data_IF_788047277896
#
_entry.id   IF_788047277896
#
_cell.length_a   1.000
_cell.length_b   1.000
_cell.length_c   1.000
_cell.angle_alpha   90.00
_cell.angle_beta   90.00
_cell.angle_gamma   90.00
#
_symmetry.space_group_name_H-M   'P 1'
#
loop_
_entity.id
_entity.type
_entity.pdbx_description
1 polymer ?
#
# COMPACT_ATOMS: atom_id res chain seq x y z
N UNK A 1 -5.72 -3.63 -7.60
CA UNK A 1 -5.73 -3.45 -6.49
C UNK A 1 -5.10 -2.29 -5.31
N UNK A 2 -5.23 -1.93 -4.52
CA UNK A 2 -4.54 -0.71 -3.72
C UNK A 2 -4.11 -0.60 -2.64
N UNK A 3 -2.58 -1.08 -2.67
CA UNK A 3 -2.16 -1.34 -0.89
C UNK A 3 -2.39 -0.18 -0.03
N UNK A 4 -3.00 -0.07 1.51
CA UNK A 4 -2.83 1.18 2.58
C UNK A 4 -2.54 0.13 3.43
N UNK A 5 -2.01 0.76 4.69
CA UNK A 5 -1.92 0.30 6.11
C UNK A 5 -3.01 1.09 6.54
N UNK A 6 -3.47 0.24 7.46
CA UNK A 6 -4.81 1.24 8.38
C UNK A 6 -4.48 0.94 10.12
N UNK A 7 -3.89 2.23 10.31
CA UNK A 7 -3.48 2.99 11.34
C UNK A 7 -5.05 2.35 12.87
N UNK A 8 -5.95 2.73 12.15
CA UNK A 8 -6.92 2.25 13.22
C UNK A 8 -7.12 1.17 13.65
N UNK A 9 -6.50 -0.01 12.82
CA UNK A 9 -6.72 -1.40 13.14
C UNK A 9 -5.38 -2.19 13.15
N UNK A 10 -4.27 -1.42 12.83
CA UNK A 10 -3.24 -1.77 12.95
C UNK A 10 -2.79 -2.78 12.21
N UNK A 11 -3.72 -2.44 10.96
CA UNK A 11 -3.32 -4.14 9.81
C UNK A 11 -2.84 -3.90 8.76
N UNK A 12 -2.04 -4.75 7.91
CA UNK A 12 -2.62 -4.45 6.42
C UNK A 12 -3.48 -4.95 5.35
N UNK A 13 -3.82 -3.32 4.83
CA UNK A 13 -5.52 -3.18 3.89
C UNK A 13 -4.79 -3.27 2.35
N UNK A 14 -5.80 -3.95 1.68
CA UNK A 14 -5.99 -3.83 0.49
C UNK A 14 -6.90 -3.15 -0.16
N UNK A 15 -7.37 -2.25 -1.00
CA UNK A 15 -8.72 -1.51 -1.37
C UNK A 15 -8.65 -2.37 -2.76
N UNK A 16 -9.79 -3.00 -2.92
CA UNK A 16 -9.92 -3.99 -3.63
C UNK A 16 -11.63 -3.89 -4.10
N UNK A 17 -11.75 -3.46 -5.40
CA UNK A 17 -13.10 -3.21 -5.88
C UNK A 17 -14.06 -3.98 -5.96
N UNK A 18 -13.93 -5.55 -6.51
CA UNK A 18 -14.96 -6.82 -5.82
C UNK A 18 -15.04 -6.45 -4.45
N UNK A 19 -14.16 -6.32 -3.86
CA UNK A 19 -14.74 -6.21 -2.45
C UNK A 19 -15.66 -5.07 -2.03
N UNK A 20 -15.08 -3.83 -2.52
CA UNK A 20 -16.54 -2.56 -2.05
C UNK A 20 -17.42 -3.05 -3.24
N UNK A 21 -17.77 -3.25 -4.33
CA UNK A 21 -18.87 -3.97 -4.92
C UNK A 21 -20.10 -4.82 -4.05
N UNK A 22 -19.45 -5.54 -3.58
CA UNK A 22 -20.04 -6.91 -2.23
C UNK A 22 -20.60 -6.24 -1.00
N UNK A 23 -19.83 -5.52 -0.28
CA UNK A 23 -19.68 -4.60 0.68
C UNK A 23 -19.63 -3.37 1.05
N UNK A 24 -20.48 -2.37 1.19
CA UNK A 24 -20.19 -0.95 1.37
C UNK A 24 -18.96 -0.16 2.74
N UNK A 25 -18.74 -1.68 3.22
CA UNK A 25 -17.61 -1.80 4.61
C UNK A 25 -16.55 -1.44 3.95
N UNK A 26 -15.99 -1.48 2.49
CA UNK A 26 -15.02 -1.46 1.98
C UNK A 26 -15.32 -0.34 0.34
N UNK A 27 -16.39 0.05 0.78
CA UNK A 27 -16.50 1.21 -0.81
C UNK A 27 -16.38 2.33 -0.35
N UNK A 28 -15.04 2.72 -0.31
CA UNK A 28 -14.37 4.25 -0.13
C UNK A 28 -14.65 5.15 -1.57
N UNK A 29 -14.69 6.45 -1.49
CA UNK A 29 -14.59 7.19 -2.49
C UNK A 29 -12.98 6.78 -3.31
N UNK A 30 -12.60 6.66 -4.82
CA UNK A 30 -11.34 6.71 -5.00
C UNK A 30 -10.40 7.79 -4.77
N UNK A 31 -11.14 9.23 -4.87
CA UNK A 31 -10.18 9.72 -4.26
C UNK A 31 -9.36 9.59 -3.19
N UNK A 32 -9.85 9.37 -2.04
CA UNK A 32 -10.25 8.97 -0.70
C UNK A 32 -8.77 7.68 -1.18
N UNK A 33 -9.37 6.73 -1.40
CA UNK A 33 -8.17 5.77 -1.37
C UNK A 33 -6.71 6.10 -2.17
N UNK A 34 -6.51 7.17 -2.98
CA UNK A 34 -5.66 7.47 -3.90
C UNK A 34 -4.58 8.69 -2.87
N UNK A 35 -5.34 9.29 -2.32
CA UNK A 35 -4.95 10.01 -0.98
C UNK A 35 -4.32 9.06 0.22
N UNK A 36 -5.03 7.87 0.36
CA UNK A 36 -3.92 7.05 1.66
C UNK A 36 -3.26 6.22 0.72
N UNK A 37 -3.34 5.38 -0.43
CA UNK A 37 -2.45 4.95 -1.30
C UNK A 37 -0.80 6.05 -1.21
N UNK A 38 -1.28 7.17 -1.20
CA UNK A 38 0.35 8.73 -1.25
C UNK A 38 0.34 8.94 -0.32
N UNK A 39 -0.39 8.50 0.64
CA UNK A 39 0.18 9.22 1.94
C UNK A 39 1.42 8.80 2.90
N UNK A 40 2.67 8.78 2.34
CA UNK A 40 4.14 8.09 2.75
C UNK A 40 4.03 8.75 4.05
N UNK A 41 4.38 7.65 5.32
CA UNK A 41 5.52 8.38 6.58
C UNK A 41 6.67 9.08 6.15
N UNK A 42 6.66 10.25 7.12
CA UNK A 42 7.31 11.46 6.90
C UNK A 42 6.93 12.16 5.78
N UNK A 43 6.37 11.74 4.74
CA UNK A 43 6.32 13.10 3.57
C UNK A 43 4.63 13.49 3.81
N UNK A 44 3.91 12.63 4.32
CA UNK A 44 2.50 13.04 4.47
C UNK A 44 1.09 12.70 5.50
N UNK A 45 0.99 13.96 6.13
CA UNK A 45 0.12 12.76 7.18
C UNK A 45 -1.11 11.91 6.54
N UNK A 46 -1.29 11.23 7.28
CA UNK A 46 -2.15 10.08 7.56
C UNK A 46 -3.48 10.66 7.24
N UNK A 47 -4.28 9.71 6.35
CA UNK A 47 -5.40 10.17 5.59
C UNK A 47 -6.90 9.30 6.64
N UNK A 48 -7.36 10.32 6.87
CA UNK A 48 -8.70 10.12 7.78
C UNK A 48 -9.19 9.61 6.20
N UNK A 49 -10.15 8.57 6.33
CA UNK A 49 -11.01 8.55 4.73
C UNK A 49 -12.24 7.85 5.53
N UNK A 50 -13.52 7.88 5.04
CA UNK A 50 -14.98 7.20 5.25
C UNK A 50 -15.58 6.59 4.18
N UNK A 51 -16.18 5.62 4.52
CA UNK A 51 -16.90 4.64 3.26
C UNK A 51 -17.63 5.96 2.62
N UNK A 52 -18.36 5.56 1.90
CA UNK A 52 -19.50 6.27 1.09
C UNK A 52 -21.03 6.51 1.45
N UNK A 53 -21.42 5.40 2.70
CA UNK A 53 -22.76 5.55 2.91
C UNK A 53 -22.28 6.17 4.76
N UNK A 54 -20.70 6.89 4.74
CA UNK A 54 -20.42 7.36 6.48
C UNK A 54 -20.59 6.23 7.57
N UNK A 55 -20.50 5.07 7.08
CA UNK A 55 -20.48 4.20 8.48
C UNK A 55 -19.50 3.98 8.81
N UNK A 56 -18.18 3.98 8.26
CA UNK A 56 -16.95 3.55 8.75
C UNK A 56 -15.76 4.74 8.50
N UNK A 57 -15.53 5.31 9.32
CA UNK A 57 -14.26 5.66 8.97
C UNK A 57 -12.40 4.94 9.36
N UNK A 58 -11.42 5.26 8.87
CA UNK A 58 -10.38 4.75 8.68
C UNK A 58 -9.25 5.79 8.54
N UNK A 59 -8.34 5.45 9.65
CA UNK A 59 -7.04 6.63 9.36
C UNK A 59 -6.35 5.83 8.23
N UNK A 60 -5.32 5.96 7.47
CA UNK A 60 -4.63 4.98 6.58
C UNK A 60 -3.06 5.93 5.94
N UNK A 61 -2.46 4.98 5.66
CA UNK A 61 -0.94 5.41 5.30
C UNK A 61 -0.42 4.33 4.32
N UNK A 62 0.21 5.09 3.87
CA UNK A 62 1.02 4.34 2.46
C UNK A 62 1.61 3.23 2.33
N UNK A 63 1.45 2.26 1.39
CA UNK A 63 0.94 0.73 1.26
C UNK A 63 2.42 0.26 1.20
N UNK A 64 3.54 1.13 1.10
CA UNK A 64 4.92 0.69 0.85
C UNK A 64 5.71 0.38 1.67
N UNK A 65 4.82 0.62 3.48
CA UNK A 65 5.68 0.55 4.48
C UNK A 65 5.50 -1.21 4.90
N UNK A 66 4.71 -1.71 3.84
CA UNK A 66 4.54 -3.39 3.50
C UNK A 66 4.72 -4.05 2.26
N UNK A 67 4.49 -3.36 0.90
CA UNK A 67 4.16 -4.05 -0.33
C UNK A 67 4.73 -2.84 -1.12
N UNK A 68 5.90 -2.40 -1.21
CA UNK A 68 5.97 -1.16 -2.35
C UNK A 68 5.96 -1.59 -3.71
N UNK A 69 6.44 -2.87 -4.30
CA UNK A 69 5.88 -3.51 -5.08
C UNK A 69 4.39 -4.20 -5.24
N UNK A 70 3.19 -4.33 -5.21
CA UNK A 70 2.25 -4.91 -4.99
C UNK A 70 2.02 -6.58 -5.57
N UNK A 71 2.93 -6.48 -6.92
CA UNK A 71 2.99 -7.28 -8.13
C UNK A 71 2.60 -9.08 -7.19
N UNK A 72 3.30 -9.22 -6.24
CA UNK A 72 3.37 -10.78 -5.73
C UNK A 72 1.98 -11.06 -5.27
N UNK A 73 1.62 -10.19 -4.09
CA UNK A 73 0.02 -9.49 -3.75
C UNK A 73 -1.42 -9.74 -4.68
N UNK A 74 -0.81 -9.32 -5.84
CA UNK A 74 -1.79 -8.90 -6.71
C UNK A 74 -2.09 -10.53 -7.14
N UNK A 75 -0.60 -11.13 -7.86
CA UNK A 75 -0.71 -12.83 -8.08
C UNK A 75 -1.06 -13.57 -7.20
N UNK A 76 -0.83 -13.07 -5.97
CA UNK A 76 -1.38 -14.24 -4.87
C UNK A 76 -3.01 -13.89 -5.13
N UNK A 77 -3.47 -12.71 -5.08
CA UNK A 77 -5.04 -12.33 -4.74
C UNK A 77 -5.72 -13.35 -6.49
N UNK A 78 -4.69 -13.24 -7.39
CA UNK A 78 -5.49 -13.54 -8.95
C UNK A 78 -5.76 -15.13 -8.58
N UNK A 79 -4.56 -15.80 -7.86
CA UNK A 79 -4.41 -17.25 -7.58
C UNK A 79 -5.77 -17.86 -6.82
N UNK A 80 -5.97 -16.87 -6.13
CA UNK A 80 -7.22 -17.15 -4.68
C UNK A 80 -9.02 -17.18 -5.59
N UNK A 81 -8.48 -15.88 -6.61
CA UNK A 81 -9.51 -15.59 -7.35
C UNK A 81 -10.09 -16.56 -8.32
N UNK A 82 -8.99 -17.47 -8.86
CA UNK A 82 -8.85 -18.29 -10.02
C UNK A 82 -8.30 -19.73 -10.05
N UNK A 83 -8.76 -20.44 -9.12
CA UNK A 83 -8.15 -21.86 -8.57
C UNK A 83 -7.53 -22.72 -10.22
N UNK A 84 -8.43 -22.38 -11.27
CA UNK A 84 -8.40 -23.32 -12.14
C UNK A 84 -7.53 -22.90 -12.82
N UNK A 85 -6.69 -21.58 -13.44
CA UNK A 85 -5.95 -21.02 -14.12
C UNK A 85 -4.68 -20.94 -13.78
N UNK A 86 -3.62 -22.44 -14.26
CA UNK A 86 -2.23 -22.40 -14.31
C UNK A 86 -1.54 -21.20 -14.72
N UNK A 87 -0.61 -21.10 -14.18
CA UNK A 87 0.99 -19.65 -14.25
C UNK A 87 1.14 -19.68 -15.60
N UNK A 88 1.40 -21.07 -16.62
CA UNK A 88 1.31 -20.85 -18.24
C UNK A 88 0.50 -20.25 -18.86
N UNK A 89 -1.02 -20.05 -18.37
CA UNK A 89 -2.21 -18.95 -18.92
C UNK A 89 -2.01 -17.85 -18.52
N UNK A 90 -0.88 -17.29 -17.03
CA UNK A 90 -1.12 -16.10 -16.85
C UNK A 90 -0.13 -15.77 -17.44
N UNK A 91 -0.37 -13.96 -18.02
CA UNK A 91 0.35 -13.10 -18.04
C UNK A 91 0.93 -11.81 -16.69
N UNK A 92 1.72 -11.76 -16.25
CA UNK A 92 2.58 -10.94 -15.20
C UNK A 92 3.33 -9.54 -15.57
N UNK A 93 3.04 -8.29 -15.51
CA UNK A 93 3.86 -6.91 -15.90
C UNK A 93 3.92 -6.45 -14.77
N UNK A 94 5.39 -5.89 -14.27
CA UNK A 94 5.44 -5.51 -13.15
C UNK A 94 6.22 -4.52 -13.40
N UNK A 95 6.13 -2.93 -12.97
CA UNK A 95 6.67 -1.73 -13.81
C UNK A 95 7.05 -0.88 -12.71
N UNK A 96 8.34 -1.13 -12.37
CA UNK A 96 8.88 -0.45 -10.96
C UNK A 96 9.56 1.53 -11.69
N UNK A 97 9.72 2.33 -10.29
CA UNK A 97 9.80 3.89 -10.61
C UNK A 97 11.51 3.85 -10.86
N UNK A 98 12.10 2.83 -10.37
CA UNK A 98 13.68 2.69 -10.96
C UNK A 98 14.40 2.51 -9.20
N UNK A 99 15.30 2.62 -9.03
CA UNK A 99 16.21 2.39 -7.96
C UNK A 99 17.33 2.99 -8.14
N UNK A 100 18.25 4.31 -7.12
CA UNK A 100 18.65 4.75 -6.35
C UNK A 100 19.94 4.06 -5.57
N UNK A 101 21.27 3.50 -6.40
CA UNK A 101 21.63 2.79 -4.91
C UNK A 101 22.41 3.85 -4.27
N UNK A 102 22.32 4.31 -3.30
CA UNK A 102 23.16 4.94 -2.24
C UNK A 102 24.29 3.69 -1.25
N UNK A 103 25.43 4.09 -1.28
CA UNK A 103 26.51 3.28 -0.61
C UNK A 103 26.52 4.23 0.68
N UNK A 104 25.85 4.01 1.78
CA UNK A 104 26.29 4.34 3.51
C UNK A 104 27.38 3.81 4.15
N UNK A 105 28.46 4.47 4.47
CA UNK A 105 29.16 3.66 4.90
C UNK A 105 28.34 3.57 6.42
N UNK A 106 29.19 2.52 7.91
CA UNK A 106 28.13 2.32 8.65
C UNK A 106 29.17 3.46 9.52
N UNK A 107 30.10 4.03 9.13
CA UNK A 107 30.56 5.07 10.38
C UNK A 107 30.01 6.45 10.02
N UNK A 108 29.15 6.68 8.78
CA UNK A 108 28.49 7.93 8.56
C UNK A 108 27.27 7.31 9.15
N UNK A 109 26.64 6.03 9.30
CA UNK A 109 25.15 5.99 9.88
C UNK A 109 25.02 5.77 11.35
N UNK A 110 25.89 6.13 11.82
CA UNK A 110 26.46 5.63 13.62
C UNK A 110 25.74 6.94 14.31
N UNK A 111 26.13 8.20 14.15
CA UNK A 111 25.16 9.32 14.70
C UNK A 111 24.23 10.01 14.00
N UNK A 112 23.63 9.24 12.65
CA UNK A 112 22.59 9.95 12.19
C UNK A 112 21.03 9.38 12.65
N UNK A 113 20.17 10.78 13.54
CA UNK A 113 19.29 11.10 14.14
C UNK A 113 17.90 10.21 13.28
N UNK A 114 16.88 10.34 14.10
CA UNK A 114 15.76 9.43 13.17
C UNK A 114 15.11 10.24 12.44
N UNK A 115 15.12 11.38 12.39
CA UNK A 115 14.83 12.85 11.32
C UNK A 115 15.56 13.07 10.01
N UNK A 116 17.10 12.11 10.23
CA UNK A 116 18.11 12.37 9.17
C UNK A 116 18.08 11.27 8.64
N UNK A 117 17.94 9.69 9.45
CA UNK A 117 17.89 8.76 8.76
C UNK A 117 16.43 8.75 8.35
N UNK A 118 15.67 9.31 7.86
CA UNK A 118 13.94 9.16 6.80
C UNK A 118 14.58 10.00 6.04
N UNK A 119 15.82 11.04 5.63
CA UNK A 119 16.21 11.72 4.63
C UNK A 119 17.10 11.21 3.79
N UNK A 120 17.39 10.05 3.95
CA UNK A 120 18.57 8.72 3.61
C UNK A 120 18.36 8.32 2.40
N UNK A 121 16.88 7.72 2.32
CA UNK A 121 16.08 7.18 1.48
C UNK A 121 15.47 7.52 0.26
#
# INVERSE_FOLDING_TARGET
>A
MIPAYDLTMGKNYFFRQHKAVVSDRHNYYLKDVLRAATSAITYFPPAGIATVNGKKACCFVDGGVFAVNPSLSAYAEFRYLHHSLYSKNTMMLSLGTGKQATYLDCADIEHLGCGRMARSW
#
